data_IF_028431390795
#
_entry.id   IF_028431390795
#
_cell.length_a   1.000
_cell.length_b   1.000
_cell.length_c   1.000
_cell.angle_alpha   90.00
_cell.angle_beta   90.00
_cell.angle_gamma   90.00
#
_symmetry.space_group_name_H-M   'P 1'
#
loop_
_entity.id
_entity.type
_entity.pdbx_description
1 polymer ?
#
# COMPACT_ATOMS: atom_id res chain seq x y z
N UNK A 1 8.69 22.59 3.36
CA UNK A 1 8.96 21.78 4.06
C UNK A 1 10.33 20.78 3.49
N UNK A 2 11.11 20.39 4.21
CA UNK A 2 12.03 18.77 3.65
C UNK A 2 11.54 18.17 3.55
N UNK A 3 12.12 17.73 2.12
CA UNK A 3 11.60 16.07 1.23
C UNK A 3 12.02 14.94 2.38
N UNK A 4 11.10 14.34 2.45
CA UNK A 4 11.85 13.29 3.49
C UNK A 4 11.39 12.00 2.69
N UNK A 5 12.85 11.10 2.83
CA UNK A 5 13.20 9.82 1.99
C UNK A 5 12.81 8.37 3.18
N UNK A 6 11.51 7.56 3.24
CA UNK A 6 11.33 6.28 3.80
C UNK A 6 11.70 5.33 2.59
N UNK A 7 12.29 4.41 3.69
CA UNK A 7 12.79 2.93 3.17
C UNK A 7 11.89 2.08 3.28
N UNK A 8 11.58 0.65 2.49
CA UNK A 8 11.32 0.04 2.63
C UNK A 8 11.52 -1.25 2.62
N UNK A 9 11.04 -2.43 2.62
CA UNK A 9 11.43 -4.25 1.84
C UNK A 9 10.41 -5.09 1.89
N UNK A 10 10.70 -6.31 1.17
CA UNK A 10 9.86 -7.79 1.43
C UNK A 10 10.27 -8.26 2.38
N UNK A 11 10.08 -9.00 3.18
CA UNK A 11 9.99 -9.90 3.79
C UNK A 11 11.31 -10.77 4.32
N UNK A 12 11.37 -11.57 2.87
CA UNK A 12 13.23 -11.26 2.57
C UNK A 12 14.44 -10.38 2.45
N UNK A 13 13.92 -9.46 1.91
CA UNK A 13 14.62 -8.34 1.89
C UNK A 13 15.55 -7.94 0.32
N UNK A 14 14.77 -9.51 -0.42
CA UNK A 14 15.46 -9.16 -1.94
C UNK A 14 14.74 -8.03 -2.56
N UNK A 15 13.90 -7.60 -1.99
CA UNK A 15 13.53 -6.28 -2.77
C UNK A 15 13.47 -4.99 -1.80
N UNK A 16 14.01 -4.31 -2.55
CA UNK A 16 13.95 -2.68 -1.49
C UNK A 16 13.69 -1.42 -2.44
N UNK A 17 12.99 -0.55 -1.93
CA UNK A 17 12.37 0.47 -2.26
C UNK A 17 12.82 1.51 -1.24
N UNK A 18 12.71 3.04 -1.91
CA UNK A 18 12.56 4.34 -1.99
C UNK A 18 11.36 5.10 -2.04
N UNK A 19 10.80 5.76 -1.19
CA UNK A 19 9.60 6.58 -1.54
C UNK A 19 9.78 8.11 -0.75
N UNK A 20 9.30 8.91 -1.05
CA UNK A 20 9.95 10.38 -0.73
C UNK A 20 8.23 11.06 -0.36
N UNK A 21 8.12 12.44 0.91
CA UNK A 21 7.17 12.83 0.59
C UNK A 21 7.47 13.95 -0.06
N UNK A 22 5.94 14.83 -0.50
CA UNK A 22 4.69 14.85 0.38
C UNK A 22 3.71 13.61 -0.36
N UNK A 23 3.06 12.54 0.93
CA UNK A 23 1.85 11.58 0.43
C UNK A 23 0.86 11.60 -0.30
N UNK A 24 0.43 11.96 -0.97
CA UNK A 24 -1.05 11.84 -2.04
C UNK A 24 -2.08 11.44 -0.80
N UNK A 25 -1.87 10.16 -0.36
CA UNK A 25 -2.85 9.58 0.96
C UNK A 25 -2.32 8.87 1.36
N UNK A 26 -2.55 8.65 3.07
CA UNK A 26 -2.22 7.22 3.63
C UNK A 26 -3.43 6.72 4.23
N UNK A 27 -3.86 5.97 4.15
CA UNK A 27 -5.45 5.26 4.67
C UNK A 27 -5.69 3.72 4.71
N UNK A 28 -6.65 3.62 5.51
CA UNK A 28 -7.14 1.83 5.31
C UNK A 28 -8.07 1.61 4.49
N UNK A 29 -8.11 0.52 3.55
CA UNK A 29 -9.32 0.16 3.07
C UNK A 29 -9.56 -1.24 3.21
N UNK A 30 -11.13 -1.84 3.53
CA UNK A 30 -11.46 -2.59 4.12
C UNK A 30 -12.51 -3.17 2.96
N UNK A 31 -12.26 -3.23 1.72
CA UNK A 31 -13.15 -3.56 0.17
C UNK A 31 -12.62 -5.00 0.75
N UNK A 32 -13.19 -6.32 0.00
CA UNK A 32 -13.09 -7.36 0.02
C UNK A 32 -11.69 -7.82 -0.61
N UNK A 33 -11.59 -7.00 -1.91
CA UNK A 33 -10.49 -7.29 -2.82
C UNK A 33 -9.19 -7.00 -1.69
N UNK A 34 -9.13 -6.06 -0.96
CA UNK A 34 -7.42 -5.23 -0.01
C UNK A 34 -7.68 -6.74 0.59
N UNK A 35 -9.00 -6.92 1.33
CA UNK A 35 -9.03 -8.56 2.66
C UNK A 35 -8.05 -9.41 1.90
N UNK A 36 -8.63 -9.63 0.87
CA UNK A 36 -8.10 -11.16 0.21
C UNK A 36 -6.49 -11.08 -0.51
N UNK A 37 -6.61 -9.81 -1.05
CA UNK A 37 -4.93 -9.73 -1.03
C UNK A 37 -3.94 -9.44 0.43
N UNK A 38 -4.18 -8.86 1.60
CA UNK A 38 -3.42 -8.99 2.46
C UNK A 38 -4.01 -10.20 3.46
N UNK A 39 -5.11 -10.93 3.53
CA UNK A 39 -5.07 -12.31 4.38
C UNK A 39 -5.83 -11.68 5.69
N UNK A 40 -5.72 -9.98 5.72
CA UNK A 40 -6.51 -9.22 6.68
C UNK A 40 -7.63 -9.02 7.25
N UNK A 41 -7.96 -7.39 8.05
CA UNK A 41 -9.37 -7.11 7.84
C UNK A 41 -9.20 -5.70 6.78
N UNK A 42 -8.17 -5.52 6.46
CA UNK A 42 -7.95 -4.08 5.95
C UNK A 42 -6.44 -4.27 5.07
N UNK A 43 -6.16 -3.25 4.12
CA UNK A 43 -5.05 -2.51 3.72
C UNK A 43 -5.44 -1.48 4.44
N UNK A 44 -3.34 -1.29 4.60
CA UNK A 44 -2.90 0.39 4.87
C UNK A 44 -2.33 0.34 3.86
N UNK A 45 -2.10 1.79 3.17
CA UNK A 45 -1.53 2.01 1.79
C UNK A 45 -1.51 3.81 1.87
N UNK A 46 -0.26 3.83 1.47
CA UNK A 46 0.68 5.40 0.88
C UNK A 46 0.25 5.17 -0.70
N UNK A 47 -0.16 6.09 -1.19
CA UNK A 47 -0.23 7.05 -2.55
C UNK A 47 1.40 7.84 -2.43
N UNK A 48 2.11 7.69 -3.93
CA UNK A 48 3.05 8.73 -3.97
C UNK A 48 2.73 8.87 -5.61
N UNK A 49 2.70 10.38 -6.14
CA UNK A 49 3.23 10.49 -7.63
C UNK A 49 4.38 9.35 -7.90
N UNK A 50 4.24 8.92 -9.13
CA UNK A 50 5.43 7.71 -9.43
C UNK A 50 7.03 8.43 -9.28
N UNK A 51 7.18 10.03 -9.70
CA UNK A 51 8.57 9.96 -9.39
C UNK A 51 8.81 10.19 -7.67
N UNK A 52 8.33 10.05 -7.19
CA UNK A 52 8.74 9.81 -5.54
C UNK A 52 8.61 8.40 -4.97
N UNK A 53 8.85 7.42 -6.19
CA UNK A 53 9.02 6.19 -6.01
C UNK A 53 10.13 5.71 -6.57
N UNK A 54 11.14 4.87 -5.81
CA UNK A 54 12.50 4.54 -6.28
C UNK A 54 12.85 2.72 -6.26
N UNK A 55 13.21 1.93 -7.19
CA UNK A 55 13.56 0.37 -6.45
C UNK A 55 14.47 1.07 -6.19
N UNK A 56 15.24 0.36 -5.12
CA UNK A 56 16.51 0.06 -4.85
C UNK A 56 17.18 -1.12 -5.42
N UNK A 57 16.70 -2.09 -5.43
CA UNK A 57 17.34 -3.31 -5.28
C UNK A 57 15.85 -4.87 -5.29
N UNK A 58 16.09 -5.40 -6.73
CA UNK A 58 15.38 -7.05 -6.83
C UNK A 58 13.86 -6.36 -7.34
N UNK A 59 14.18 -5.30 -8.12
CA UNK A 59 13.16 -4.90 -8.88
C UNK A 59 12.18 -6.26 -9.91
N UNK A 60 13.12 -7.24 -10.71
CA UNK A 60 13.05 -7.93 -11.58
C UNK A 60 12.71 -9.58 -10.97
N UNK A 61 12.32 -8.93 -9.33
CA UNK A 61 11.50 -10.45 -8.48
C UNK A 61 9.77 -10.24 -8.53
N UNK A 62 9.36 -8.75 -9.15
CA UNK A 62 8.07 -8.49 -9.12
C UNK A 62 6.98 -9.64 -10.08
N UNK A 63 6.55 -10.07 -9.25
CA UNK A 63 5.26 -10.47 -9.69
C UNK A 63 4.13 -9.59 -9.50
N UNK A 64 2.91 -9.20 -10.56
CA UNK A 64 1.80 -8.10 -10.84
C UNK A 64 0.90 -9.02 -11.60
N UNK A 65 -0.32 -8.76 -10.26
CA UNK A 65 -1.55 -9.09 -10.86
C UNK A 65 -2.32 -7.96 -11.22
N UNK A 66 -2.94 -8.15 -12.06
CA UNK A 66 -3.91 -7.02 -12.29
C UNK A 66 -5.56 -7.58 -12.65
N UNK A 67 -6.86 -7.14 -11.12
CA UNK A 67 -7.81 -8.06 -11.36
C UNK A 67 -8.54 -7.57 -12.73
N UNK A 68 -8.49 -8.51 -13.82
CA UNK A 68 -9.68 -8.37 -14.62
C UNK A 68 -11.00 -7.80 -14.97
N UNK A 69 -11.55 -7.77 -13.57
CA UNK A 69 -13.27 -7.48 -13.66
C UNK A 69 -12.95 -6.00 -12.89
N UNK A 70 -11.84 -5.56 -12.64
CA UNK A 70 -11.72 -3.87 -11.97
C UNK A 70 -11.23 -3.26 -12.50
N UNK A 71 -11.97 -1.98 -12.03
CA UNK A 71 -11.11 -0.69 -13.32
C UNK A 71 -9.63 -0.85 -12.59
N UNK A 72 -9.18 -0.75 -11.59
CA UNK A 72 -7.80 -0.05 -11.07
C UNK A 72 -6.85 -1.23 -10.54
N UNK A 73 -7.78 -2.00 -9.64
CA UNK A 73 -6.92 -2.98 -8.68
C UNK A 73 -6.02 -3.66 -9.22
N UNK A 74 -4.84 -3.77 -8.70
CA UNK A 74 -3.63 -4.33 -8.58
C UNK A 74 -3.20 -4.33 -7.82
N UNK A 75 -2.11 -5.55 -7.92
CA UNK A 75 -1.14 -6.09 -6.70
C UNK A 75 0.10 -5.95 -7.27
N UNK A 76 1.04 -6.14 -6.97
CA UNK A 76 2.73 -7.11 -6.84
C UNK A 76 3.08 -7.37 -5.32
N UNK A 77 3.73 -8.73 -5.80
CA UNK A 77 4.35 -9.57 -5.17
C UNK A 77 5.51 -9.87 -5.09
N UNK A 78 6.55 -9.82 -3.85
CA UNK A 78 8.44 -10.64 -4.13
C UNK A 78 7.93 -11.63 -4.87
N UNK A 79 8.45 -12.01 -5.88
CA UNK A 79 8.49 -13.46 -6.58
C UNK A 79 9.31 -14.86 -5.87
N UNK A 80 10.19 -14.13 -4.73
CA UNK A 80 10.46 -14.92 -3.99
C UNK A 80 9.95 -15.15 -2.65
N UNK A 81 9.69 -14.45 -1.64
CA UNK A 81 8.79 -14.59 -0.46
C UNK A 81 7.24 -14.24 -0.67
N UNK A 82 6.79 -13.90 -1.89
CA UNK A 82 5.44 -13.82 -2.05
C UNK A 82 4.91 -12.72 -1.38
N UNK A 83 5.29 -11.42 -0.09
CA UNK A 83 5.23 -10.92 0.32
C UNK A 83 4.78 -9.53 -0.58
N UNK A 84 3.53 -8.52 -0.26
CA UNK A 84 3.18 -7.29 -0.74
C UNK A 84 4.37 -6.62 -1.37
N UNK A 85 4.35 -6.02 -2.03
CA UNK A 85 5.09 -5.40 -2.84
C UNK A 85 4.88 -3.62 -3.66
N UNK A 86 5.24 -2.26 -3.11
CA UNK A 86 4.65 -1.57 -3.86
C UNK A 86 4.14 -1.63 -4.91
N UNK A 87 3.45 -1.16 -6.18
CA UNK A 87 2.69 -1.63 -7.33
C UNK A 87 2.88 0.21 -8.07
N UNK A 88 2.86 0.19 -9.38
CA UNK A 88 2.13 1.19 -10.01
C UNK A 88 0.74 1.06 -10.06
N UNK A 89 0.01 2.47 -10.10
CA UNK A 89 -1.57 2.16 -10.52
C UNK A 89 -1.41 1.95 -12.17
N UNK A 90 -2.56 1.35 -12.56
CA UNK A 90 -2.72 1.00 -13.75
C UNK A 90 -2.64 2.29 -14.79
N UNK A 91 -2.63 3.21 -14.48
CA UNK A 91 -2.81 4.60 -15.23
C UNK A 91 -1.50 5.54 -15.09
N UNK A 92 -0.10 4.60 -14.54
CA UNK A 92 1.07 4.87 -14.36
C UNK A 92 1.53 6.17 -13.88
N UNK A 93 0.74 6.59 -13.12
CA UNK A 93 0.65 8.38 -12.60
C UNK A 93 1.15 8.08 -10.94
N UNK A 94 0.92 6.62 -10.56
CA UNK A 94 0.74 6.81 -9.15
C UNK A 94 1.67 5.55 -8.46
N UNK A 95 2.32 5.23 -7.55
CA UNK A 95 2.90 4.51 -6.53
C UNK A 95 1.96 4.15 -5.27
N UNK A 96 1.62 2.53 -5.38
CA UNK A 96 0.90 2.53 -4.08
C UNK A 96 1.52 1.39 -3.11
N UNK A 97 2.36 1.80 -2.27
CA UNK A 97 2.85 1.42 -0.76
C UNK A 97 2.08 0.96 -0.04
N UNK A 98 2.11 -0.82 0.33
CA UNK A 98 1.51 -1.01 1.45
C UNK A 98 2.36 -0.49 2.94
N UNK A 99 2.07 -0.06 3.75
CA UNK A 99 2.69 0.68 4.35
C UNK A 99 3.57 0.08 5.47
N UNK A 100 3.01 -1.35 5.88
CA UNK A 100 3.37 -2.20 6.65
C UNK A 100 4.61 -2.86 6.04
N UNK A 101 4.95 -2.40 4.93
CA UNK A 101 6.99 -2.70 4.26
C UNK A 101 7.42 -1.63 4.53
N UNK A 102 6.87 -0.74 5.04
CA UNK A 102 8.21 0.05 5.03
C UNK A 102 8.81 -0.10 6.65
N UNK A 103 10.66 0.07 6.50
CA UNK A 103 11.75 0.11 6.96
C UNK A 103 11.63 0.60 8.45
N UNK A 104 11.34 2.30 7.91
CA UNK A 104 11.27 3.53 8.49
C UNK A 104 9.77 4.33 8.70
N UNK A 105 9.71 4.87 9.98
CA UNK A 105 8.80 5.40 10.50
C UNK A 105 8.14 6.61 9.44
N UNK A 106 7.13 6.51 8.53
CA UNK A 106 6.88 7.41 7.83
C UNK A 106 6.20 8.36 8.67
N UNK A 107 6.33 9.84 8.04
CA UNK A 107 5.88 11.13 8.58
C UNK A 107 4.25 10.78 8.50
N UNK A 108 3.52 11.05 9.51
CA UNK A 108 1.88 11.45 9.51
C UNK A 108 1.96 10.09 9.98
N UNK A 109 0.16 9.70 9.77
CA UNK A 109 -0.64 8.22 10.02
C UNK A 109 -1.55 7.96 9.54
N UNK A 110 -2.02 6.98 9.05
CA UNK A 110 -3.42 6.77 8.28
C UNK A 110 -4.49 7.67 8.60
N UNK A 111 -5.20 8.48 7.92
CA UNK A 111 -5.93 9.83 8.12
C UNK A 111 -7.39 9.40 7.63
N UNK A 112 -7.85 8.34 7.13
CA UNK A 112 -8.71 7.62 6.92
C UNK A 112 -9.29 6.05 6.27
N UNK A 113 -10.31 5.95 6.69
CA UNK A 113 -11.04 4.48 6.35
C UNK A 113 -11.53 4.66 5.03
N UNK A 114 -11.43 4.00 4.20
CA UNK A 114 -11.78 3.69 2.84
C UNK A 114 -12.73 2.40 2.57
N UNK A 115 -13.83 2.58 2.29
CA UNK A 115 -14.69 1.35 1.61
C UNK A 115 -15.22 0.90 3.50
N UNK A 116 -14.98 1.48 3.89
CA UNK A 116 -15.66 1.60 5.45
C UNK A 116 -17.10 0.52 5.73
N UNK A 117 -18.27 0.58 4.60
CA UNK A 117 -19.65 -0.05 4.55
C UNK A 117 -19.23 -1.50 4.65
N UNK A 118 -18.04 -2.05 3.90
CA UNK A 118 -17.49 -3.25 3.38
C UNK A 118 -16.79 -4.20 4.42
N UNK A 119 -16.52 -3.48 5.80
CA UNK A 119 -15.46 -3.99 6.60
C UNK A 119 -16.22 -5.08 7.47
N UNK A 120 -15.57 -5.80 7.68
CA UNK A 120 -16.22 -7.38 8.71
C UNK A 120 -16.90 -6.82 9.61
N UNK A 121 -17.70 -7.68 10.12
CA UNK A 121 -18.81 -7.41 11.46
C UNK A 121 -17.51 -8.13 12.28
N UNK A 122 -17.07 -8.78 12.14
CA UNK A 122 -16.14 -9.80 13.91
C UNK A 122 -15.22 -8.92 13.71
N UNK A 123 -14.21 -8.05 13.60
CA UNK A 123 -13.49 -6.88 14.19
C UNK A 123 -14.41 -5.88 14.70
N UNK A 124 -13.98 -5.38 16.51
CA UNK A 124 -13.92 -4.09 16.16
C UNK A 124 -13.13 -3.19 15.77
N UNK A 125 -13.34 -1.92 15.23
CA UNK A 125 -12.36 -0.91 14.79
C UNK A 125 -12.26 0.37 15.73
N UNK A 126 -11.64 0.80 16.14
CA UNK A 126 -11.37 2.13 17.47
C UNK A 126 -10.67 3.02 16.77
N UNK A 127 -10.84 3.16 15.34
CA UNK A 127 -10.12 4.47 15.18
C UNK A 127 -11.38 5.76 14.40
N UNK A 128 -12.33 5.24 15.22
CA UNK A 128 -13.66 5.93 14.95
C UNK A 128 -13.64 7.85 14.76
N UNK A 129 -12.57 8.25 15.33
CA UNK A 129 -12.37 9.67 14.79
C UNK A 129 -11.97 9.92 13.33
N UNK A 130 -11.36 8.84 12.70
CA UNK A 130 -10.79 8.78 11.41
C UNK A 130 -12.24 8.75 10.38
N UNK A 131 -12.50 10.62 9.93
CA UNK A 131 -13.08 9.64 8.25
C UNK A 131 -13.18 8.87 7.95
N UNK A 132 -14.82 7.95 7.66
CA UNK A 132 -15.21 7.03 7.18
C UNK A 132 -16.00 7.34 5.57
N UNK A 133 -15.36 6.74 4.64
CA UNK A 133 -15.70 7.07 2.91
C UNK A 133 -16.30 5.84 2.49
N UNK A 134 -16.80 5.43 1.69
CA UNK A 134 -17.14 4.76 1.12
C UNK A 134 -16.58 4.52 -0.55
#
# INVERSE_FOLDING_TARGET
MAEQTVRGSCLCKSMRYEVSTPFIRFGHCYCSRCRKATGGVRSTNIAVPIAQFRWIQGEPLVKRFDLPEAKSFARQICGNCNCPVPHASRDGQRVIVPAGTLDDVPPGKPAAHGHWSSRVSWVEINESHLPCTD
#
